data_IF_246732192278
#
_entry.id   IF_246732192278
#
_cell.length_a   1.000
_cell.length_b   1.000
_cell.length_c   1.000
_cell.angle_alpha   90.00
_cell.angle_beta   90.00
_cell.angle_gamma   90.00
#
_symmetry.space_group_name_H-M   'P 1'
#
loop_
_entity.id
_entity.type
_entity.pdbx_description
1 polymer ?
#
# COMPACT_ATOMS: atom_id res chain seq x y z
N UNK A 1 31.12 -41.35 1.10
CA UNK A 1 30.16 -40.83 -0.40
C UNK A 1 28.72 -41.33 -0.35
N UNK A 2 27.84 -40.58 -0.46
CA UNK A 2 26.25 -40.51 -0.47
C UNK A 2 25.45 -40.97 0.58
N UNK A 3 24.91 -40.21 1.46
CA UNK A 3 23.77 -40.81 2.28
C UNK A 3 22.91 -39.03 2.33
N UNK A 4 23.13 -37.78 1.49
CA UNK A 4 22.40 -36.92 1.91
C UNK A 4 20.89 -37.08 0.32
N UNK A 5 20.56 -38.08 -0.30
CA UNK A 5 19.49 -37.83 -0.69
C UNK A 5 18.04 -38.73 -0.81
N UNK A 6 18.00 -39.09 0.31
CA UNK A 6 16.52 -39.90 0.97
C UNK A 6 15.75 -39.26 1.81
N UNK A 7 16.30 -38.20 2.74
CA UNK A 7 15.19 -37.26 3.39
C UNK A 7 14.46 -36.78 2.84
N UNK A 8 14.65 -35.53 1.85
CA UNK A 8 14.02 -35.02 1.18
C UNK A 8 12.67 -35.03 0.34
N UNK A 9 12.45 -36.36 0.10
CA UNK A 9 11.48 -36.35 -1.10
C UNK A 9 10.54 -37.17 -0.02
N UNK A 10 10.89 -38.03 1.54
CA UNK A 10 9.83 -38.36 2.57
C UNK A 10 9.02 -36.97 2.74
N UNK A 11 9.50 -36.21 3.08
CA UNK A 11 8.76 -34.67 3.94
C UNK A 11 7.86 -34.39 3.01
N UNK A 12 8.43 -34.14 1.48
CA UNK A 12 7.44 -33.67 0.26
C UNK A 12 6.68 -34.35 0.00
N UNK A 13 6.11 -35.42 0.26
CA UNK A 13 4.78 -36.88 0.18
C UNK A 13 3.88 -36.93 1.29
N UNK A 14 4.83 -36.10 2.79
CA UNK A 14 3.79 -36.10 4.01
C UNK A 14 3.02 -35.19 3.96
N UNK A 15 3.72 -33.95 3.64
CA UNK A 15 2.85 -32.34 3.71
C UNK A 15 1.65 -32.75 2.52
N UNK A 16 2.06 -33.16 1.39
CA UNK A 16 0.71 -33.53 0.30
C UNK A 16 -0.39 -34.31 0.95
N UNK A 17 -0.22 -35.48 1.18
CA UNK A 17 -1.10 -36.20 1.96
C UNK A 17 -1.63 -35.46 3.25
N UNK A 18 -1.19 -34.45 4.01
CA UNK A 18 -1.95 -33.75 5.59
C UNK A 18 -2.92 -32.93 4.51
N UNK A 19 -2.28 -32.49 3.38
CA UNK A 19 -2.93 -31.41 3.00
C UNK A 19 -4.76 -32.07 2.05
N UNK A 20 -4.58 -32.63 1.69
CA UNK A 20 -5.92 -33.52 1.07
C UNK A 20 -6.45 -34.10 1.66
N UNK A 21 -5.96 -34.80 3.27
CA UNK A 21 -6.69 -35.63 4.02
C UNK A 21 -7.27 -34.44 4.99
N UNK A 22 -6.69 -33.32 5.41
CA UNK A 22 -7.55 -32.16 6.05
C UNK A 22 -9.05 -31.82 5.20
N UNK A 23 -8.50 -31.51 4.07
CA UNK A 23 -9.66 -31.60 2.65
C UNK A 23 -10.73 -32.76 2.92
N UNK A 24 -10.21 -33.81 2.83
CA UNK A 24 -11.55 -34.79 3.03
C UNK A 24 -12.34 -34.55 4.05
N UNK A 25 -11.51 -34.72 5.50
CA UNK A 25 -12.38 -34.65 6.96
C UNK A 25 -13.23 -33.31 6.73
N UNK A 26 -12.68 -32.25 6.06
CA UNK A 26 -13.79 -31.20 6.33
C UNK A 26 -15.26 -31.50 5.19
N UNK A 27 -14.69 -31.63 4.52
CA UNK A 27 -15.69 -31.84 3.67
C UNK A 27 -16.87 -32.61 4.14
N UNK A 28 -16.06 -33.89 4.64
CA UNK A 28 -17.08 -34.91 5.33
C UNK A 28 -17.88 -34.40 6.55
N UNK A 29 -17.31 -33.78 7.32
CA UNK A 29 -18.04 -33.30 8.79
C UNK A 29 -18.68 -31.97 8.08
N UNK A 30 -18.87 -31.29 7.40
CA UNK A 30 -20.14 -30.19 6.93
C UNK A 30 -21.43 -30.90 6.35
N UNK A 31 -21.16 -31.83 5.97
CA UNK A 31 -22.08 -32.90 4.76
C UNK A 31 -23.63 -32.95 6.02
N UNK A 32 -23.17 -33.20 7.50
CA UNK A 32 -23.95 -33.86 8.65
C UNK A 32 -24.26 -33.45 9.39
N UNK A 33 -24.49 -31.84 9.21
CA UNK A 33 -25.12 -30.64 10.13
C UNK A 33 -26.69 -30.43 9.63
N UNK A 34 -27.90 -30.96 10.31
CA UNK A 34 -29.28 -30.82 9.72
C UNK A 34 -29.59 -29.40 10.12
N UNK A 35 -28.83 -28.76 10.64
CA UNK A 35 -29.68 -27.24 10.92
C UNK A 35 -29.40 -26.08 10.17
N UNK A 36 -28.45 -26.43 9.02
CA UNK A 36 -27.83 -25.20 8.08
C UNK A 36 -28.60 -25.42 7.20
N UNK A 37 -28.98 -24.47 6.21
CA UNK A 37 -29.26 -24.18 4.81
C UNK A 37 -28.66 -24.54 3.93
N UNK A 38 -28.41 -25.30 2.29
CA UNK A 38 -27.85 -25.26 1.59
C UNK A 38 -26.86 -23.96 1.25
N UNK A 39 -27.41 -22.69 1.16
CA UNK A 39 -26.74 -21.14 0.83
C UNK A 39 -26.12 -21.19 2.18
N UNK A 40 -26.12 -21.62 3.35
CA UNK A 40 -25.23 -20.89 4.44
C UNK A 40 -24.04 -21.94 3.93
N UNK A 41 -24.39 -23.34 3.81
CA UNK A 41 -23.07 -24.22 3.72
C UNK A 41 -22.02 -23.74 2.07
N UNK A 42 -22.78 -23.34 1.12
CA UNK A 42 -22.19 -22.89 0.22
C UNK A 42 -21.01 -21.55 0.60
N UNK A 43 -22.02 -20.87 1.92
CA UNK A 43 -21.16 -19.60 1.90
C UNK A 43 -19.78 -19.85 2.80
N UNK A 44 -20.00 -20.99 3.84
CA UNK A 44 -18.66 -21.49 4.74
C UNK A 44 -18.30 -22.07 3.68
N UNK A 45 -17.87 -22.87 2.77
CA UNK A 45 -17.45 -23.62 1.80
C UNK A 45 -16.69 -22.37 1.16
N UNK A 46 -17.43 -21.43 0.62
CA UNK A 46 -16.79 -20.15 -0.28
C UNK A 46 -15.50 -19.52 0.94
N UNK A 47 -15.73 -19.35 2.36
CA UNK A 47 -15.04 -18.67 2.84
C UNK A 47 -14.02 -19.82 3.33
N UNK A 48 -14.32 -21.09 3.73
CA UNK A 48 -13.37 -21.61 3.92
C UNK A 48 -11.72 -22.14 2.40
N UNK A 49 -12.51 -21.95 1.70
CA UNK A 49 -11.91 -22.03 0.26
C UNK A 49 -10.91 -20.79 0.41
N UNK A 50 -11.40 -19.72 0.55
CA UNK A 50 -10.75 -18.21 0.36
C UNK A 50 -9.24 -18.22 1.74
N UNK A 51 -9.68 -18.74 3.23
CA UNK A 51 -8.82 -18.70 3.97
C UNK A 51 -8.14 -20.07 3.55
N UNK A 52 -8.22 -21.23 3.18
CA UNK A 52 -7.13 -22.13 2.72
C UNK A 52 -6.33 -21.51 1.73
N UNK A 53 -6.67 -20.94 0.77
CA UNK A 53 -5.75 -19.85 -0.60
C UNK A 53 -4.88 -18.98 0.58
N UNK A 54 -5.41 -18.42 0.93
CA UNK A 54 -4.81 -17.11 2.03
C UNK A 54 -4.16 -17.71 2.72
N UNK A 55 -4.01 -19.39 3.42
CA UNK A 55 -3.08 -19.73 4.31
C UNK A 55 -1.91 -20.60 3.41
N UNK A 56 -2.03 -20.85 1.97
CA UNK A 56 -1.71 -21.45 0.96
C UNK A 56 -0.64 -20.29 0.75
N UNK A 57 -0.93 -19.26 0.25
CA UNK A 57 -0.16 -18.08 -0.20
C UNK A 57 0.91 -18.09 0.97
N UNK A 58 0.48 -17.55 2.17
CA UNK A 58 1.13 -17.05 3.04
C UNK A 58 2.59 -18.52 3.45
N UNK A 59 1.89 -19.49 3.12
CA UNK A 59 2.88 -21.09 2.77
C UNK A 59 4.13 -20.51 1.81
N UNK A 60 3.65 -20.63 0.78
CA UNK A 60 4.32 -20.16 -0.44
C UNK A 60 5.35 -19.00 -0.72
N UNK A 61 4.69 -17.98 -0.25
CA UNK A 61 5.50 -16.80 0.37
C UNK A 61 6.49 -17.12 1.80
N UNK A 62 7.26 -17.83 0.77
CA UNK A 62 8.42 -17.97 1.74
C UNK A 62 8.91 -16.23 2.11
N UNK A 63 9.59 -15.97 3.42
CA UNK A 63 9.91 -14.69 3.30
C UNK A 63 11.09 -13.98 1.85
N UNK A 64 9.68 -13.46 1.29
CA UNK A 64 9.95 -12.87 -0.54
C UNK A 64 11.48 -11.79 0.62
N UNK A 65 12.87 -11.65 -0.46
CA UNK A 65 13.23 -10.42 -0.61
C UNK A 65 12.13 -9.39 -0.94
N UNK A 66 12.06 -8.00 -0.02
CA UNK A 66 11.38 -7.00 -0.46
C UNK A 66 11.83 -6.52 -1.54
N UNK A 67 10.76 -6.20 -2.39
CA UNK A 67 10.62 -5.82 -3.73
C UNK A 67 12.06 -4.56 -3.75
N UNK A 68 12.34 -4.15 -4.45
CA UNK A 68 13.42 -2.93 -4.39
C UNK A 68 12.62 -2.09 -4.55
N UNK A 69 12.56 -1.07 -3.59
CA UNK A 69 12.43 0.53 -3.98
C UNK A 69 12.55 1.21 -4.72
N UNK A 70 11.66 2.28 -5.97
CA UNK A 70 11.82 2.48 -6.72
C UNK A 70 13.31 3.77 -6.30
N UNK A 71 13.73 4.09 -8.12
CA UNK A 71 14.35 4.59 -7.76
C UNK A 71 13.86 6.79 -7.98
N UNK A 72 14.46 7.44 -7.37
CA UNK A 72 14.03 8.89 -7.43
C UNK A 72 13.48 9.41 -8.58
N UNK A 73 14.45 8.92 -9.88
CA UNK A 73 14.32 9.06 -11.25
C UNK A 73 12.62 8.55 -11.70
N UNK A 74 12.24 8.29 -10.68
CA UNK A 74 10.54 7.11 -11.36
C UNK A 74 9.50 8.46 -10.19
N UNK A 75 9.90 9.31 -9.37
CA UNK A 75 8.94 9.75 -8.24
C UNK A 75 8.95 11.35 -8.70
N UNK A 76 7.62 11.56 -8.69
CA UNK A 76 7.46 13.24 -8.29
C UNK A 76 6.55 13.67 -7.11
N UNK A 77 6.88 14.37 -6.63
CA UNK A 77 6.16 14.75 -5.25
C UNK A 77 5.70 16.00 -5.29
N UNK A 78 4.75 16.55 -4.54
CA UNK A 78 4.06 17.47 -4.26
C UNK A 78 3.57 17.62 -3.20
N UNK A 79 4.53 18.98 -2.26
CA UNK A 79 4.21 18.31 -0.99
C UNK A 79 4.00 20.48 -0.28
N UNK A 80 3.86 20.13 0.53
CA UNK A 80 3.69 21.86 1.27
C UNK A 80 4.59 21.74 2.44
N UNK A 81 4.71 22.70 3.15
CA UNK A 81 6.15 23.10 3.82
C UNK A 81 6.44 22.05 4.92
N UNK A 82 6.05 20.83 5.42
CA UNK A 82 6.18 19.57 6.07
C UNK A 82 7.36 18.91 5.08
N UNK A 83 6.53 18.50 3.68
CA UNK A 83 7.82 18.22 2.71
C UNK A 83 8.82 18.47 2.16
N UNK A 84 8.78 20.44 2.35
CA UNK A 84 9.73 21.46 1.85
C UNK A 84 10.83 20.80 2.70
N UNK A 85 10.72 20.81 3.96
CA UNK A 85 11.46 20.59 5.66
C UNK A 85 12.21 19.28 5.67
N UNK A 86 11.33 18.12 4.98
CA UNK A 86 11.76 17.19 4.51
C UNK A 86 12.69 17.10 3.25
N UNK A 87 12.62 17.91 2.26
CA UNK A 87 13.30 17.78 0.89
C UNK A 87 15.12 16.95 1.16
N UNK A 88 15.97 17.98 2.08
CA UNK A 88 17.04 17.05 2.47
C UNK A 88 17.62 15.36 2.52
N UNK A 89 16.67 14.84 3.01
CA UNK A 89 16.40 14.04 2.92
C UNK A 89 15.65 12.62 1.92
N UNK A 90 14.45 13.36 2.09
CA UNK A 90 13.84 12.77 0.44
C UNK A 90 14.65 13.17 -0.60
N UNK A 91 15.73 13.71 -0.98
CA UNK A 91 17.00 13.84 -1.70
C UNK A 91 18.18 12.96 -1.54
N UNK A 92 18.25 12.87 -0.42
CA UNK A 92 19.42 11.51 0.05
C UNK A 92 19.26 10.31 -0.45
N UNK A 93 17.48 10.02 0.18
CA UNK A 93 16.86 8.83 0.17
C UNK A 93 16.67 8.08 -1.36
N UNK A 94 16.57 9.38 -2.39
CA UNK A 94 15.71 8.61 -3.50
C UNK A 94 16.62 10.15 -4.46
N UNK A 95 17.92 9.67 -4.47
CA UNK A 95 18.61 10.67 -6.41
C UNK A 95 17.73 10.80 -7.60
N UNK A 96 17.63 11.89 -7.93
CA UNK A 96 17.15 12.24 -8.93
C UNK A 96 15.28 12.45 -8.41
N UNK A 97 15.02 12.20 -7.49
CA UNK A 97 13.38 12.85 -7.15
C UNK A 97 13.11 14.37 -7.57
N UNK A 98 11.84 14.17 -8.32
CA UNK A 98 11.14 15.67 -8.20
C UNK A 98 10.37 16.08 -7.08
N UNK A 99 10.83 17.19 -6.60
CA UNK A 99 10.17 17.74 -5.47
C UNK A 99 9.64 19.43 -5.71
N UNK A 100 8.27 19.38 -6.00
CA UNK A 100 7.74 20.66 -5.82
C UNK A 100 6.55 20.97 -4.99
N UNK A 101 7.52 21.22 -3.63
CA UNK A 101 6.73 21.82 -2.51
C UNK A 101 6.60 23.31 -2.05
N UNK A 102 5.81 23.47 -1.58
CA UNK A 102 5.49 24.82 -1.42
C UNK A 102 4.95 24.74 0.32
N UNK A 103 5.30 26.16 0.99
CA UNK A 103 4.49 26.76 2.16
C UNK A 103 3.11 26.49 2.09
N UNK A 104 2.28 26.34 2.70
CA UNK A 104 0.98 26.41 3.15
C UNK A 104 -0.13 25.98 1.70
N UNK A 105 0.39 24.96 1.07
CA UNK A 105 -0.27 24.36 0.06
C UNK A 105 -1.09 23.45 1.34
N UNK A 106 -2.65 23.09 0.67
CA UNK A 106 -3.52 22.37 1.10
C UNK A 106 -3.90 21.40 0.15
N UNK A 107 -4.55 20.08 0.66
CA UNK A 107 -5.33 19.36 -0.17
C UNK A 107 -5.85 19.22 -1.24
N UNK A 108 -6.75 20.44 -1.36
CA UNK A 108 -7.23 21.08 -2.24
C UNK A 108 -7.00 21.65 -3.19
N UNK A 109 -5.55 21.75 -3.35
CA UNK A 109 -5.07 22.70 -4.63
C UNK A 109 -4.11 21.54 -5.63
N UNK A 110 -4.27 19.94 -5.02
CA UNK A 110 -3.82 18.58 -5.60
C UNK A 110 -4.44 18.54 -6.61
N UNK A 111 -5.83 18.88 -7.11
CA UNK A 111 -6.22 18.52 -8.60
C UNK A 111 -5.73 19.37 -9.52
N UNK A 112 -5.33 20.35 -8.96
CA UNK A 112 -5.02 21.65 -9.63
C UNK A 112 -3.42 21.75 -10.27
N UNK A 113 -2.81 21.49 -9.46
CA UNK A 113 -1.18 20.82 -9.44
C UNK A 113 -1.00 19.91 -10.09
N UNK A 114 -1.43 18.94 -9.99
CA UNK A 114 -1.34 17.24 -10.75
C UNK A 114 -1.66 17.55 -12.18
N UNK A 115 -3.27 18.34 -12.05
CA UNK A 115 -3.43 18.81 -13.57
C UNK A 115 -2.10 19.32 -14.34
N UNK A 116 -1.61 20.28 -13.59
CA UNK A 116 -0.06 20.63 -14.27
C UNK A 116 1.10 20.20 -14.81
N UNK A 117 1.13 18.91 -13.74
CA UNK A 117 2.37 17.79 -13.88
C UNK A 117 1.75 17.20 -15.16
N UNK A 118 0.49 17.12 -15.38
CA UNK A 118 0.53 16.23 -16.41
C UNK A 118 0.69 16.91 -17.75
N UNK A 119 -0.41 17.86 -17.74
CA UNK A 119 -0.43 18.91 -19.02
C UNK A 119 1.21 19.44 -19.67
N UNK A 120 2.27 19.47 -18.43
CA UNK A 120 3.51 19.19 -18.65
C UNK A 120 4.20 18.29 -19.43
N UNK A 121 3.45 17.47 -19.28
CA UNK A 121 4.31 15.95 -19.51
C UNK A 121 5.61 15.80 -18.43
N UNK A 122 5.33 16.11 -17.36
CA UNK A 122 6.80 16.12 -16.15
C UNK A 122 6.26 14.71 -15.27
N UNK A 123 4.88 13.97 -15.35
CA UNK A 123 4.69 13.51 -14.53
C UNK A 123 5.11 12.12 -14.66
N UNK A 124 5.73 11.63 -13.46
CA UNK A 124 6.57 10.00 -13.53
C UNK A 124 5.40 8.94 -12.83
N UNK A 125 5.84 7.66 -13.18
CA UNK A 125 5.02 6.38 -13.05
C UNK A 125 4.86 6.69 -11.42
N UNK A 126 4.96 7.11 -10.38
CA UNK A 126 4.62 7.41 -8.97
C UNK A 126 4.51 8.86 -8.84
N UNK A 127 3.74 9.27 -7.89
CA UNK A 127 3.45 10.96 -7.80
C UNK A 127 2.76 10.46 -5.90
N UNK A 128 3.77 11.15 -5.36
CA UNK A 128 3.75 11.37 -3.76
C UNK A 128 2.93 12.57 -3.82
N UNK A 129 1.94 12.70 -2.53
CA UNK A 129 1.29 13.53 -2.42
C UNK A 129 1.38 13.91 -0.86
N UNK A 130 2.26 14.77 -0.37
CA UNK A 130 2.27 15.56 0.84
C UNK A 130 1.60 17.18 1.38
N UNK A 131 -0.02 17.10 1.34
CA UNK A 131 -0.68 18.26 1.48
C UNK A 131 -1.51 18.36 2.60
N UNK A 132 -1.80 17.20 3.45
CA UNK A 132 -2.77 17.26 4.90
C UNK A 132 -2.54 17.86 6.05
N UNK A 133 -1.38 18.63 5.44
CA UNK A 133 -1.28 19.55 6.69
C UNK A 133 -2.07 20.60 6.92
N UNK A 134 -2.41 21.44 6.13
CA UNK A 134 -2.29 22.94 6.17
C UNK A 134 -4.57 22.91 5.70
N UNK A 135 -5.32 21.97 6.45
CA UNK A 135 -6.58 21.64 6.31
C UNK A 135 -7.24 20.82 5.77
N UNK A 136 -8.38 21.01 5.89
CA UNK A 136 -9.31 19.38 5.54
C UNK A 136 -9.11 18.93 4.23
N UNK A 137 -9.69 17.71 4.16
CA UNK A 137 -8.92 16.36 3.20
C UNK A 137 -10.47 16.14 2.67
N UNK A 138 -10.87 16.69 1.61
CA UNK A 138 -11.97 16.03 0.77
C UNK A 138 -11.68 14.91 0.11
N UNK A 139 -12.23 13.65 -0.18
CA UNK A 139 -12.72 12.43 -1.27
C UNK A 139 -12.52 13.60 -2.12
N UNK A 140 -13.23 14.05 -2.70
CA UNK A 140 -13.24 14.57 -4.25
C UNK A 140 -12.24 14.85 -4.93
N UNK A 141 -11.44 15.54 -3.92
CA UNK A 141 -10.08 15.99 -4.28
C UNK A 141 -9.19 14.84 -4.21
N UNK A 142 -9.45 13.91 -3.51
CA UNK A 142 -8.16 12.76 -3.83
C UNK A 142 -8.84 11.85 -4.92
N UNK A 143 -10.49 11.57 -5.52
CA UNK A 143 -10.51 10.88 -6.27
C UNK A 143 -10.48 11.67 -7.70
N UNK A 144 -10.71 12.92 -7.76
CA UNK A 144 -9.57 13.89 -8.92
C UNK A 144 -8.17 13.56 -9.28
N UNK A 145 -7.87 13.42 -7.79
CA UNK A 145 -6.33 13.25 -7.90
C UNK A 145 -5.52 12.09 -9.22
N UNK A 146 -6.55 11.21 -8.85
CA UNK A 146 -6.19 9.63 -9.25
C UNK A 146 -6.66 9.46 -10.70
N UNK A 147 -8.07 10.09 -10.68
CA UNK A 147 -8.41 10.53 -12.55
C UNK A 147 -7.84 10.96 -13.79
N UNK A 148 -7.07 12.17 -12.92
CA UNK A 148 -6.11 13.15 -13.37
C UNK A 148 -5.10 11.92 -14.06
N UNK A 149 -4.72 11.61 -13.07
CA UNK A 149 -3.08 10.68 -13.84
C UNK A 149 -3.20 9.22 -14.38
N UNK A 150 -4.75 8.74 -13.83
CA UNK A 150 -5.05 7.68 -14.44
C UNK A 150 -4.47 5.72 -13.83
N UNK A 151 -4.95 5.39 -14.37
CA UNK A 151 -4.70 3.81 -14.07
C UNK A 151 -3.40 3.71 -13.74
N UNK A 152 -2.15 3.74 -14.48
CA UNK A 152 -1.19 3.74 -15.03
C UNK A 152 0.01 4.14 -13.53
N UNK A 153 -0.60 5.17 -13.36
CA UNK A 153 0.46 6.36 -12.03
C UNK A 153 -0.34 5.55 -10.88
N UNK A 154 1.08 4.63 -9.77
CA UNK A 154 0.80 4.89 -8.66
C UNK A 154 0.85 5.93 -7.49
N UNK A 155 0.01 6.16 -6.58
CA UNK A 155 -0.14 7.31 -5.73
C UNK A 155 0.26 7.23 -4.38
N UNK A 156 0.80 7.90 -3.28
CA UNK A 156 1.10 7.41 -2.26
C UNK A 156 0.99 8.77 -1.87
N UNK A 157 -0.10 9.06 -0.95
CA UNK A 157 -0.65 10.18 0.19
C UNK A 157 0.24 9.97 1.08
N UNK A 158 0.66 11.28 1.92
CA UNK A 158 1.24 11.39 3.17
C UNK A 158 0.56 11.66 3.93
N UNK A 159 -0.33 11.16 5.06
CA UNK A 159 -0.98 11.89 5.78
C UNK A 159 -0.24 13.12 6.89
N UNK A 160 -1.23 13.96 7.26
CA UNK A 160 -0.54 14.99 8.28
C UNK A 160 -0.56 14.90 9.23
N UNK A 161 0.59 15.70 10.13
CA UNK A 161 0.50 15.74 11.33
C UNK A 161 0.88 17.21 12.07
N UNK A 162 -0.10 17.57 12.83
CA UNK A 162 -0.10 19.08 13.54
C UNK A 162 -0.96 19.28 14.47
N UNK A 163 -0.80 20.09 15.56
CA UNK A 163 -1.72 19.94 16.42
C UNK A 163 -3.27 20.92 16.06
N UNK A 164 -4.18 20.05 15.53
CA UNK A 164 -4.89 20.62 14.55
C UNK A 164 -6.22 19.97 14.58
N UNK A 165 -7.64 20.37 14.98
CA UNK A 165 -9.15 19.60 14.93
C UNK A 165 -9.20 19.08 13.66
N UNK A 166 -8.74 19.50 12.58
CA UNK A 166 -8.87 18.92 10.97
C UNK A 166 -7.73 17.40 10.77
N UNK A 167 -6.55 17.27 11.69
CA UNK A 167 -5.39 16.50 11.34
C UNK A 167 -6.15 15.12 11.57
N UNK A 168 -6.66 14.56 12.75
CA UNK A 168 -7.39 13.48 12.92
C UNK A 168 -8.51 13.26 11.38
N UNK A 169 -9.54 13.94 11.42
CA UNK A 169 -10.43 13.90 9.63
C UNK A 169 -9.77 13.59 8.86
N UNK A 170 -9.07 14.30 8.50
CA UNK A 170 -7.68 14.22 7.17
C UNK A 170 -7.28 13.08 7.06
N UNK A 171 -6.54 12.41 7.82
CA UNK A 171 -5.53 11.55 8.24
C UNK A 171 -7.01 10.25 8.17
N UNK A 172 -8.20 9.93 8.52
CA UNK A 172 -9.14 8.84 8.69
C UNK A 172 -9.55 9.09 6.81
N UNK A 173 -10.01 10.23 6.40
CA UNK A 173 -10.61 10.12 4.89
C UNK A 173 -8.80 9.77 4.40
N UNK A 174 -8.10 9.83 4.29
CA UNK A 174 -6.73 9.29 3.56
C UNK A 174 -6.56 7.98 3.79
N UNK A 175 -6.86 7.50 4.62
CA UNK A 175 -6.88 5.97 5.37
C UNK A 175 -7.87 5.46 4.54
N UNK A 176 -9.23 5.40 4.61
CA UNK A 176 -10.27 4.92 3.87
C UNK A 176 -10.08 5.17 2.23
N UNK A 177 -9.96 6.26 2.02
CA UNK A 177 -9.33 6.16 0.41
C UNK A 177 -8.45 5.03 -0.05
N UNK A 178 -7.55 5.26 0.29
CA UNK A 178 -6.18 4.22 0.25
C UNK A 178 -6.11 2.89 0.19
N UNK A 179 -7.60 2.41 1.01
CA UNK A 179 -8.05 0.78 1.25
C UNK A 179 -8.95 0.89 0.19
N UNK A 180 -9.26 1.89 -0.65
CA UNK A 180 -10.48 1.38 -1.31
C UNK A 180 -9.93 1.27 -3.19
N UNK A 181 -8.66 2.30 -3.16
CA UNK A 181 -8.13 2.56 -4.74
C UNK A 181 -6.79 1.32 -4.77
N UNK A 182 -6.77 0.80 -5.73
CA UNK A 182 -5.52 -0.33 -5.77
C UNK A 182 -4.36 0.35 -6.11
N UNK A 183 -4.52 1.64 -6.71
CA UNK A 183 -3.01 2.45 -7.20
C UNK A 183 -2.54 3.15 -6.19
N UNK A 184 -3.45 3.05 -5.00
CA UNK A 184 -2.93 4.13 -4.25
C UNK A 184 -2.29 3.88 -2.39
N UNK A 185 -1.97 3.99 -2.08
CA UNK A 185 -1.47 3.70 -0.63
C UNK A 185 -0.97 4.77 0.24
N UNK A 186 -1.03 4.88 1.50
CA UNK A 186 -0.61 5.38 2.43
C UNK A 186 0.36 5.78 3.13
N UNK A 187 1.15 6.82 2.69
CA UNK A 187 2.54 7.08 3.90
C UNK A 187 1.42 7.39 5.35
N UNK A 188 2.02 6.50 6.52
CA UNK A 188 1.53 6.99 7.45
C UNK A 188 2.45 7.89 8.49
N UNK A 189 2.80 8.70 7.97
CA UNK A 189 3.66 9.66 8.75
C UNK A 189 3.42 10.00 10.31
N UNK A 190 1.97 10.63 10.23
CA UNK A 190 1.55 10.61 11.81
C UNK A 190 1.58 9.96 12.62
N UNK A 191 1.25 8.27 12.82
CA UNK A 191 1.63 7.30 13.94
C UNK A 191 3.32 7.10 13.61
N UNK A 192 3.81 7.22 12.47
CA UNK A 192 5.78 7.15 12.52
C UNK A 192 6.70 7.94 13.44
N UNK A 193 6.02 9.43 13.24
CA UNK A 193 6.64 10.24 14.55
C UNK A 193 5.77 10.19 15.69
N UNK A 194 4.72 9.93 15.81
CA UNK A 194 4.38 9.53 17.30
C UNK A 194 5.21 9.85 18.22
N UNK A 195 5.94 8.42 18.38
CA UNK A 195 6.76 7.88 19.90
C UNK A 195 8.52 9.27 19.44
N UNK A 196 8.37 10.12 18.48
CA UNK A 196 9.18 11.04 18.88
C UNK A 196 8.70 12.39 18.12
N UNK A 197 7.48 12.66 18.70
CA UNK A 197 6.33 13.82 18.34
C UNK A 197 7.76 14.77 19.17
N UNK A 198 8.06 15.10 20.39
CA UNK A 198 9.08 16.12 20.75
C UNK A 198 10.36 16.26 20.12
N UNK A 199 10.32 15.38 18.96
CA UNK A 199 11.72 15.94 18.65
C UNK A 199 11.32 16.36 17.14
N UNK A 200 10.43 16.93 16.53
CA UNK A 200 9.85 17.76 16.09
C UNK A 200 10.35 19.28 16.18
N UNK A 201 10.30 20.31 14.98
CA UNK A 201 10.61 21.49 15.46
C UNK A 201 9.60 22.10 16.49
N UNK A 202 10.02 23.40 17.21
CA UNK A 202 9.00 23.69 18.21
C UNK A 202 7.19 23.68 18.21
N UNK A 203 7.27 23.60 16.59
CA UNK A 203 5.70 24.07 16.42
C UNK A 203 4.85 22.51 16.51
N UNK A 204 6.10 21.54 16.73
CA UNK A 204 5.02 20.15 16.45
C UNK A 204 4.93 19.70 15.24
N UNK A 205 4.94 19.85 13.89
CA UNK A 205 4.93 20.05 12.57
C UNK A 205 5.67 19.31 11.91
N UNK A 206 7.15 20.43 11.61
CA UNK A 206 8.18 20.25 10.81
C UNK A 206 8.87 19.70 11.46
N UNK A 207 9.42 18.62 10.38
CA UNK A 207 10.36 17.98 11.10
C UNK A 207 12.07 18.83 11.16
N UNK A 208 12.27 18.69 12.13
CA UNK A 208 13.53 19.46 13.04
C UNK A 208 14.84 19.40 12.73
N UNK A 209 15.13 17.84 12.19
CA UNK A 209 16.61 17.14 12.13
C UNK A 209 16.03 16.18 11.65
N UNK A 210 17.45 15.14 11.33
CA UNK A 210 17.58 13.65 10.65
C UNK A 210 17.17 13.01 10.86
N UNK A 211 16.47 12.63 12.64
CA UNK A 211 15.97 11.87 13.01
C UNK A 211 14.59 11.88 12.59
N UNK A 212 14.04 13.14 12.78
CA UNK A 212 12.27 13.33 12.33
C UNK A 212 12.01 13.37 10.75
N UNK A 213 12.86 13.50 9.99
CA UNK A 213 13.30 13.95 8.49
C UNK A 213 13.41 11.89 8.23
N UNK A 214 14.57 11.29 8.93
CA UNK A 214 14.68 10.00 8.61
C UNK A 214 12.94 9.37 8.53
N UNK A 215 12.11 9.17 9.78
CA UNK A 215 11.00 8.96 9.94
C UNK A 215 9.82 9.20 8.81
N UNK A 216 10.15 10.22 8.59
CA UNK A 216 9.09 11.30 7.31
C UNK A 216 9.71 10.61 5.73
N UNK A 217 10.71 10.42 5.55
CA UNK A 217 11.33 9.29 4.48
C UNK A 217 10.67 7.63 4.87
N UNK A 218 11.10 7.30 5.87
CA UNK A 218 10.13 5.97 6.33
C UNK A 218 9.26 5.90 6.28
N UNK A 219 8.31 6.58 6.50
CA UNK A 219 6.93 6.52 6.11
C UNK A 219 6.55 6.40 4.17
N UNK A 220 7.47 7.40 3.60
CA UNK A 220 7.08 7.04 2.15
C UNK A 220 7.82 5.84 1.82
N UNK A 221 9.19 5.34 2.28
CA UNK A 221 9.43 3.87 1.94
C UNK A 221 8.82 2.96 2.04
N UNK A 222 7.99 3.20 3.04
CA UNK A 222 6.82 1.76 3.69
C UNK A 222 5.63 1.65 2.40
N UNK A 223 5.07 2.82 2.21
CA UNK A 223 4.22 2.81 1.59
C UNK A 223 4.18 2.39 0.32
N UNK A 224 5.52 2.86 -0.49
CA UNK A 224 6.45 2.57 -1.77
C UNK A 224 6.66 1.09 -1.52
N UNK A 225 6.93 0.21 -0.40
CA UNK A 225 7.24 -0.90 -0.42
C UNK A 225 6.15 -1.43 -0.66
N UNK A 226 4.74 -1.39 0.16
CA UNK A 226 3.36 -2.11 -0.12
C UNK A 226 2.71 -2.09 -1.46
N UNK A 227 2.77 -0.89 -2.41
CA UNK A 227 2.97 -0.70 -3.87
C UNK A 227 3.46 -1.72 -4.60
N UNK A 228 4.53 -1.62 -4.06
CA UNK A 228 5.61 -2.72 -4.97
C UNK A 228 5.28 -4.26 -4.84
N UNK A 229 4.67 -4.74 -3.49
CA UNK A 229 4.77 -6.03 -3.24
C UNK A 229 3.16 -6.15 -3.67
N UNK A 230 2.38 -5.22 -4.20
CA UNK A 230 0.90 -5.30 -4.88
C UNK A 230 0.77 -6.76 -6.56
N UNK A 231 0.10 -7.37 -6.27
CA UNK A 231 0.26 -8.47 -7.21
C UNK A 231 0.16 -7.30 -8.42
N UNK A 232 0.33 -7.59 -9.73
CA UNK A 232 0.52 -7.00 -10.95
C UNK A 232 -1.32 -7.37 -11.27
N UNK A 233 -2.20 -6.28 -11.80
CA UNK A 233 -3.40 -6.57 -12.66
C UNK A 233 -3.53 -7.61 -13.93
N UNK A 234 -4.49 -8.22 -13.24
CA UNK A 234 -4.55 -9.26 -13.95
C UNK A 234 -4.86 -8.60 -15.87
N UNK A 235 -4.45 -9.10 -16.59
CA UNK A 235 -4.91 -8.34 -17.65
C UNK A 235 -5.99 -9.02 -18.33
N UNK A 236 -7.20 -8.64 -18.92
CA UNK A 236 -8.44 -8.84 -19.22
C UNK A 236 -8.18 -9.68 -20.09
N UNK A 237 -6.89 -10.16 -20.85
CA UNK A 237 -7.19 -11.44 -21.62
C UNK A 237 -6.58 -12.43 -20.81
N UNK A 238 -6.31 -12.24 -19.48
CA UNK A 238 -6.32 -13.28 -19.03
C UNK A 238 -7.48 -13.89 -18.42
N UNK A 239 -8.16 -13.17 -17.95
CA UNK A 239 -10.27 -13.87 -17.86
C UNK A 239 -10.51 -14.22 -19.10
N UNK A 240 -10.34 -13.84 -20.52
CA UNK A 240 -10.77 -15.11 -21.87
C UNK A 240 -9.98 -16.27 -21.54
N UNK A 241 -8.92 -16.55 -21.17
CA UNK A 241 -8.45 -18.08 -21.53
C UNK A 241 -8.94 -19.21 -20.47
N UNK A 242 -9.32 -18.69 -19.32
CA UNK A 242 -10.25 -19.15 -18.12
C UNK A 242 -11.60 -19.80 -18.62
N UNK A 243 -12.24 -19.01 -19.38
CA UNK A 243 -13.34 -19.41 -19.52
C UNK A 243 -14.23 -19.71 -20.94
N UNK A 244 -13.08 -20.37 -21.26
CA UNK A 244 -13.32 -21.45 -23.00
C UNK A 244 -13.80 -22.80 -22.89
N UNK A 245 -15.60 -22.98 -23.06
CA UNK A 245 -15.38 -24.35 -23.29
C UNK A 245 -14.78 -25.08 -23.93
N UNK A 246 -14.63 -26.38 -24.18
CA UNK A 246 -13.92 -26.89 -24.87
C UNK A 246 -14.94 -27.44 -25.72
#
# INVERSE_FOLDING_TARGET
ASIAGKGRRVVAGAVAVAVVGALVLTGAGVARDPGKSTAQLAIEQGQAAIDAAATARALHAGPGRPAPLPSGEQIYAIGDSVMLAASPWLQERFPGIVIDAQVSRSMWTAPDLVQAVVSSGALRPILVIGLATNGDVDPADLQSVVDIVGPSTLVVFVNGQAPRDWIPIGNATLADFSRRERSVELANWHDAIAPSIDELASDQVHPGGPLTGGIYVGSICDALQRLAELPPLLDDSDYLHVNRPA
#
